data_IF_677655057347
#
_entry.id   IF_677655057347
#
_cell.length_a   1.000
_cell.length_b   1.000
_cell.length_c   1.000
_cell.angle_alpha   90.00
_cell.angle_beta   90.00
_cell.angle_gamma   90.00
#
_symmetry.space_group_name_H-M   'P 1'
#
loop_
_entity.id
_entity.type
_entity.pdbx_description
1 polymer ?
#
# COMPACT_ATOMS: atom_id res chain seq x y z
N UNK A 1 -0.13 7.06 25.52
CA UNK A 1 1.04 7.24 24.56
C UNK A 1 1.42 7.86 23.47
N UNK A 2 2.47 8.69 22.94
CA UNK A 2 2.26 9.42 21.62
C UNK A 2 3.42 8.00 20.87
N UNK A 3 2.83 7.90 19.55
CA UNK A 3 2.87 7.24 17.99
C UNK A 3 4.22 6.42 18.33
N UNK A 4 5.35 7.42 18.12
CA UNK A 4 6.87 6.89 17.96
C UNK A 4 7.27 6.00 19.42
N UNK A 5 6.74 6.11 20.77
CA UNK A 5 6.99 5.15 21.98
C UNK A 5 5.88 4.00 21.89
N UNK A 6 4.97 4.48 21.32
CA UNK A 6 4.07 2.86 21.06
C UNK A 6 4.54 1.81 19.74
N UNK A 7 4.93 2.71 19.01
CA UNK A 7 5.56 1.49 18.10
C UNK A 7 6.25 0.83 18.30
N UNK A 8 7.66 1.85 18.68
CA UNK A 8 9.09 0.86 19.79
C UNK A 8 8.69 -0.48 20.24
N UNK A 9 7.28 0.10 21.05
CA UNK A 9 7.11 -1.40 21.94
C UNK A 9 6.20 -2.22 21.68
N UNK A 10 5.52 -2.71 20.52
CA UNK A 10 4.57 -3.16 20.12
C UNK A 10 4.94 -3.89 18.45
N UNK A 11 5.86 -3.29 18.07
CA UNK A 11 6.97 -3.99 16.52
C UNK A 11 7.37 -5.32 16.78
N UNK A 12 7.60 -6.15 16.06
CA UNK A 12 7.58 -5.41 14.58
C UNK A 12 6.49 -6.19 13.82
N UNK A 13 6.21 -5.23 12.59
CA UNK A 13 5.07 -5.28 11.73
C UNK A 13 5.30 -5.26 10.49
N UNK A 14 5.01 -6.48 9.40
CA UNK A 14 5.08 -6.76 8.27
C UNK A 14 4.56 -5.99 7.17
N UNK A 15 3.17 -5.06 7.79
CA UNK A 15 1.70 -4.30 7.12
C UNK A 15 1.60 -3.61 8.08
N UNK A 16 1.34 -2.38 7.74
CA UNK A 16 0.19 -1.35 8.54
C UNK A 16 -0.60 -1.34 7.22
N UNK A 17 -1.93 -1.08 7.95
CA UNK A 17 -3.28 -1.01 7.28
C UNK A 17 -4.30 0.46 7.61
N UNK A 18 -4.04 1.56 6.52
CA UNK A 18 -4.47 2.53 6.58
C UNK A 18 -6.53 1.90 6.90
N UNK A 19 -6.88 1.94 8.17
CA UNK A 19 -8.28 1.15 8.50
C UNK A 19 -9.05 1.85 8.20
N UNK A 20 -9.55 3.14 7.72
CA UNK A 20 -10.55 4.05 7.39
C UNK A 20 -10.64 3.98 6.12
N UNK A 21 -9.42 3.80 5.19
CA UNK A 21 -9.84 3.70 3.81
C UNK A 21 -10.13 2.25 3.68
N UNK A 22 -9.34 0.98 4.09
CA UNK A 22 -10.13 -0.30 3.70
C UNK A 22 -11.42 -0.48 4.55
N UNK A 23 -11.55 0.06 5.14
CA UNK A 23 -13.43 -0.34 5.84
C UNK A 23 -13.87 0.68 4.75
N UNK A 24 -13.72 1.55 3.74
CA UNK A 24 -14.45 2.24 3.03
C UNK A 24 -14.73 2.48 1.52
N UNK A 25 -13.59 2.01 1.20
CA UNK A 25 -12.93 2.10 -0.80
C UNK A 25 -13.65 1.06 -1.13
N UNK A 26 -15.05 1.71 -2.37
CA UNK A 26 -16.25 0.97 -2.93
C UNK A 26 -17.01 0.40 -2.05
N UNK A 27 -17.64 1.14 -0.59
CA UNK A 27 -18.52 0.81 0.15
C UNK A 27 -19.25 2.09 0.21
N UNK A 28 -20.32 1.60 0.32
CA UNK A 28 -21.46 3.08 0.69
C UNK A 28 -21.46 3.56 2.13
N UNK A 29 -21.07 2.74 2.95
CA UNK A 29 -20.95 2.72 4.84
C UNK A 29 -19.66 1.88 4.88
N UNK A 30 -18.92 2.18 6.20
CA UNK A 30 -17.97 1.69 6.67
C UNK A 30 -18.53 0.25 6.96
N UNK A 31 -17.44 -0.77 5.78
CA UNK A 31 -17.68 -2.19 5.97
C UNK A 31 -16.24 -2.84 6.68
N UNK A 32 -16.10 -3.30 8.28
CA UNK A 32 -15.93 -3.85 9.01
C UNK A 32 -15.60 -5.60 8.52
N UNK A 33 -16.42 -6.22 7.83
CA UNK A 33 -16.24 -7.16 7.00
C UNK A 33 -15.20 -7.19 6.15
N UNK A 34 -14.74 -6.23 4.93
CA UNK A 34 -14.13 -5.87 4.52
C UNK A 34 -12.92 -5.40 4.83
N UNK A 35 -12.52 -4.95 6.00
CA UNK A 35 -11.29 -4.30 7.13
C UNK A 35 -10.87 -5.64 7.77
N UNK A 36 -11.65 -6.58 8.39
CA UNK A 36 -11.33 -7.75 8.56
C UNK A 36 -10.86 -8.74 7.53
N UNK A 37 -11.61 -9.08 6.59
CA UNK A 37 -10.86 -10.25 5.27
C UNK A 37 -9.36 -9.42 5.11
N UNK A 38 -9.18 -7.68 5.17
CA UNK A 38 -7.86 -7.39 4.59
C UNK A 38 -6.86 -7.67 5.59
N UNK A 39 -7.24 -7.85 6.78
CA UNK A 39 -5.88 -7.53 8.49
C UNK A 39 -6.30 -9.52 7.80
N UNK A 40 -6.71 -10.55 7.80
CA UNK A 40 -6.50 -11.63 7.10
C UNK A 40 -5.49 -12.04 6.18
N UNK A 41 -5.99 -11.14 5.08
CA UNK A 41 -5.20 -11.68 3.94
C UNK A 41 -3.35 -11.07 3.94
N UNK A 42 -3.30 -9.80 4.92
CA UNK A 42 -2.10 -9.45 5.40
C UNK A 42 -1.82 -10.57 6.35
N UNK A 43 -2.14 -10.90 7.09
CA UNK A 43 -1.89 -11.69 8.03
C UNK A 43 -1.22 -13.14 7.44
N UNK A 44 -1.97 -13.62 6.14
CA UNK A 44 -1.61 -14.87 5.58
C UNK A 44 -0.58 -14.90 4.38
N UNK A 45 -0.55 -13.53 3.86
CA UNK A 45 0.68 -13.28 3.47
C UNK A 45 2.30 -13.11 4.05
N UNK A 46 2.03 -12.59 5.42
CA UNK A 46 3.15 -12.54 6.32
C UNK A 46 3.97 -13.83 6.93
N UNK A 47 5.64 -13.94 6.27
CA UNK A 47 6.33 -15.02 6.86
C UNK A 47 5.78 -15.88 7.92
N UNK A 48 5.85 -15.38 9.14
CA UNK A 48 5.96 -14.89 10.58
C UNK A 48 4.16 -15.26 10.78
N UNK A 49 3.48 -14.72 9.79
CA UNK A 49 1.81 -14.67 10.45
C UNK A 49 1.39 -13.59 11.47
N UNK A 50 2.30 -12.56 11.54
CA UNK A 50 1.72 -11.74 12.03
C UNK A 50 0.80 -11.01 11.66
N UNK A 51 0.09 -10.22 12.63
CA UNK A 51 -1.00 -9.35 12.82
C UNK A 51 -0.20 -8.25 11.95
N UNK A 52 -1.48 -7.26 10.96
CA UNK A 52 -0.44 -5.61 10.05
C UNK A 52 -0.87 -5.22 11.74
N UNK A 53 -0.23 -4.10 11.67
CA UNK A 53 -1.01 -2.67 12.35
C UNK A 53 -2.23 -2.25 11.46
N UNK A 54 -3.26 -2.21 12.18
CA UNK A 54 -4.57 -1.03 11.95
C UNK A 54 -4.35 -0.27 12.42
N UNK A 55 -4.07 1.20 11.79
CA UNK A 55 -4.45 2.28 11.94
C UNK A 55 -6.01 2.69 12.32
N UNK A 56 -6.64 3.01 13.09
CA UNK A 56 -8.17 3.58 12.90
C UNK A 56 -8.35 4.64 14.09
N UNK A 57 -9.32 5.20 13.56
CA UNK A 57 -10.17 6.21 14.21
C UNK A 57 -10.10 5.75 15.55
N UNK A 58 -10.33 6.22 16.57
CA UNK A 58 -10.86 6.36 18.21
C UNK A 58 -12.64 6.02 17.77
N UNK A 59 -13.15 7.00 17.04
CA UNK A 59 -14.93 7.03 16.80
C UNK A 59 -15.17 6.04 16.32
N UNK A 60 -14.05 5.55 15.45
CA UNK A 60 -14.65 4.08 14.67
C UNK A 60 -14.13 2.71 15.21
N UNK A 61 -13.36 2.96 16.46
CA UNK A 61 -13.05 1.49 16.91
C UNK A 61 -14.27 1.92 18.39
N UNK A 62 -14.74 2.59 19.07
CA UNK A 62 -15.76 2.57 20.01
C UNK A 62 -17.21 3.52 19.58
N UNK A 63 -17.61 3.23 17.97
CA UNK A 63 -18.41 3.48 17.60
C UNK A 63 -18.99 3.04 16.27
N UNK A 64 -20.21 3.15 15.55
CA UNK A 64 -20.12 2.71 14.44
C UNK A 64 -19.92 1.05 13.81
N UNK A 65 -18.91 0.82 13.72
CA UNK A 65 -18.76 -0.70 13.23
C UNK A 65 -18.52 -1.61 14.63
N UNK A 66 -18.24 -0.82 15.94
CA UNK A 66 -17.59 -1.74 17.35
C UNK A 66 -19.05 -1.62 18.07
N UNK A 67 -20.42 -1.46 17.57
CA UNK A 67 -21.92 -1.62 17.94
C UNK A 67 -21.96 -2.70 18.19
N UNK A 68 -21.66 -3.80 16.74
CA UNK A 68 -22.01 -5.21 16.73
C UNK A 68 -20.79 -6.14 17.53
N UNK A 69 -21.56 -6.76 18.36
CA UNK A 69 -20.72 -7.67 19.74
C UNK A 69 -20.11 -7.84 18.64
N UNK A 70 -19.90 -9.20 17.34
CA UNK A 70 -18.98 -9.91 16.75
C UNK A 70 -17.37 -9.11 16.73
N UNK A 71 -18.17 -7.33 15.90
CA UNK A 71 -16.54 -6.99 15.17
C UNK A 71 -15.80 -6.37 16.48
N UNK A 72 -16.36 -6.16 17.76
CA UNK A 72 -15.98 -6.01 19.03
C UNK A 72 -14.72 -6.81 19.02
N UNK A 73 -15.24 -8.30 19.47
CA UNK A 73 -14.20 -9.15 19.79
C UNK A 73 -12.80 -9.04 18.87
N UNK A 74 -13.03 -8.64 17.57
CA UNK A 74 -12.08 -8.90 16.36
C UNK A 74 -11.10 -7.30 17.20
N UNK A 75 -11.99 -6.16 17.47
CA UNK A 75 -11.33 -5.17 17.78
C UNK A 75 -10.51 -5.02 18.97
N UNK A 76 -11.25 -5.57 19.79
CA UNK A 76 -10.53 -5.95 21.20
C UNK A 76 -9.48 -7.14 21.06
N UNK A 77 -9.33 -8.16 20.32
CA UNK A 77 -8.38 -9.05 20.11
C UNK A 77 -7.16 -8.28 19.49
N UNK A 78 -7.30 -7.53 18.52
CA UNK A 78 -6.28 -6.56 17.33
C UNK A 78 -5.58 -5.16 18.81
N UNK A 79 -6.56 -4.90 19.48
CA UNK A 79 -6.14 -3.94 20.37
C UNK A 79 -4.90 -4.66 21.46
N UNK A 80 -5.33 -5.77 22.09
CA UNK A 80 -4.79 -6.66 22.99
C UNK A 80 -3.09 -7.37 22.44
N UNK A 81 -3.02 -7.45 21.07
CA UNK A 81 -2.07 -8.26 20.51
C UNK A 81 -1.18 -7.09 20.19
N UNK A 82 -2.11 -5.96 20.00
CA UNK A 82 -0.99 -4.59 19.87
C UNK A 82 -1.22 -3.96 18.81
N UNK A 83 -2.11 -5.36 18.12
CA UNK A 83 -1.82 -4.70 16.28
C UNK A 83 -2.94 -3.71 15.81
N UNK A 84 -3.88 -3.22 16.80
CA UNK A 84 -4.59 -1.85 16.48
C UNK A 84 -4.30 -0.48 17.44
N UNK A 85 -3.83 0.58 16.52
CA UNK A 85 -3.54 1.48 17.27
C UNK A 85 -5.13 3.07 16.86
N UNK A 86 -5.35 3.32 18.02
CA UNK A 86 -6.64 4.49 17.73
C UNK A 86 -6.26 5.66 18.05
N UNK A 87 -6.47 5.90 16.98
CA UNK A 87 -6.14 7.25 16.69
C UNK A 87 -6.95 8.29 17.24
N UNK A 88 -5.98 9.88 18.12
CA UNK A 88 -6.50 10.77 18.68
C UNK A 88 -7.82 10.99 17.78
N UNK A 89 -9.02 11.70 18.60
CA UNK A 89 -10.25 12.52 17.85
C UNK A 89 -9.74 13.91 17.33
N UNK A 90 -9.98 14.04 16.26
CA UNK A 90 -9.71 15.04 15.15
C UNK A 90 -8.04 15.06 14.92
N UNK A 91 -7.64 13.91 14.74
CA UNK A 91 -6.05 14.08 14.00
C UNK A 91 -6.41 13.48 12.82
N UNK A 92 -5.34 13.94 12.16
CA UNK A 92 -5.57 13.25 10.64
C UNK A 92 -4.66 11.87 10.71
N UNK A 93 -5.11 10.58 10.82
CA UNK A 93 -5.12 9.29 10.47
C UNK A 93 -3.63 9.13 9.60
N UNK A 94 -3.95 10.12 8.60
CA UNK A 94 -2.83 9.65 7.46
C UNK A 94 -1.56 9.83 7.89
N UNK A 95 -0.79 10.54 8.58
CA UNK A 95 0.44 10.45 9.37
C UNK A 95 0.43 9.55 9.91
N UNK A 96 -0.64 8.98 10.43
CA UNK A 96 0.01 7.79 12.06
C UNK A 96 0.23 6.33 11.06
N UNK A 97 0.11 6.25 9.95
CA UNK A 97 -0.36 4.88 9.13
C UNK A 97 0.95 5.07 8.20
N UNK A 98 1.06 6.50 7.81
CA UNK A 98 2.46 7.13 6.82
C UNK A 98 4.06 6.22 7.70
N UNK A 99 3.69 7.02 9.22
CA UNK A 99 4.77 7.11 10.01
C UNK A 99 5.33 5.60 10.25
N UNK A 100 4.09 5.29 10.44
CA UNK A 100 4.21 3.85 11.03
C UNK A 100 5.01 2.54 9.89
N UNK A 101 4.72 2.95 9.13
CA UNK A 101 5.13 2.07 7.63
C UNK A 101 6.38 2.69 7.16
N UNK A 102 6.94 3.89 7.35
CA UNK A 102 8.15 4.12 7.24
C UNK A 102 9.16 3.52 8.03
N UNK A 103 8.76 3.92 9.26
CA UNK A 103 9.59 3.51 10.68
C UNK A 103 9.83 2.15 10.57
N UNK A 104 8.87 1.50 10.16
CA UNK A 104 8.88 -0.26 10.36
C UNK A 104 9.64 -0.58 9.12
N UNK A 105 9.60 -0.16 8.06
CA UNK A 105 9.96 -0.30 6.76
C UNK A 105 9.21 -1.27 6.07
N UNK A 106 8.16 -1.80 6.24
CA UNK A 106 7.27 -2.57 6.02
C UNK A 106 6.18 -1.95 5.15
N UNK A 107 5.20 -3.00 4.05
CA UNK A 107 4.22 -2.92 3.81
C UNK A 107 2.93 -1.57 4.41
N UNK A 108 2.04 -0.68 2.85
CA UNK A 108 1.43 0.26 3.28
C UNK A 108 0.26 -0.34 2.59
N UNK A 109 -0.76 -0.30 3.55
CA UNK A 109 -1.65 -1.26 2.72
C UNK A 109 -3.13 -0.22 2.51
N UNK A 110 -3.35 0.71 1.09
CA UNK A 110 -4.32 1.61 1.21
C UNK A 110 -4.36 1.63 0.22
N UNK A 111 -5.66 2.16 -0.42
CA UNK A 111 -6.35 2.96 -1.76
C UNK A 111 -6.02 4.45 -2.32
N UNK A 112 -5.77 5.18 -1.10
CA UNK A 112 -5.32 6.00 -1.08
C UNK A 112 -4.22 6.62 -1.68
N UNK A 113 -4.15 7.53 -2.91
CA UNK A 113 -3.78 7.53 -3.83
C UNK A 113 -2.60 9.07 -3.19
N UNK A 114 -3.02 9.36 -1.76
CA UNK A 114 -1.38 10.21 -1.67
C UNK A 114 -1.03 11.88 -2.39
N UNK A 115 -2.02 11.79 -2.95
CA UNK A 115 -2.07 13.07 -3.96
C UNK A 115 -1.95 14.85 -3.44
N UNK A 116 -2.67 14.28 -2.08
CA UNK A 116 -3.09 15.13 -1.33
C UNK A 116 -2.05 16.61 -1.05
N UNK A 117 -1.82 17.75 -0.89
CA UNK A 117 -0.47 18.91 -0.65
C UNK A 117 0.02 18.48 0.67
N UNK A 118 -0.51 18.10 0.88
CA UNK A 118 -0.09 16.92 2.11
C UNK A 118 1.17 16.30 2.20
N UNK A 119 0.95 15.53 0.97
CA UNK A 119 2.16 14.58 0.33
C UNK A 119 3.24 15.30 -0.52
N UNK A 120 2.67 16.54 -0.94
CA UNK A 120 3.39 17.28 -1.53
C UNK A 120 4.91 17.79 -0.97
N UNK A 121 4.98 17.86 0.35
CA UNK A 121 5.54 18.44 1.36
C UNK A 121 6.77 17.23 1.64
N UNK A 122 6.66 15.88 0.89
CA UNK A 122 7.82 15.04 1.44
C UNK A 122 8.90 15.11 0.23
N UNK A 123 8.49 15.59 -0.92
CA UNK A 123 9.75 16.03 -1.88
C UNK A 123 9.09 15.50 -3.07
N UNK A 124 9.53 15.38 -4.68
CA UNK A 124 9.31 14.88 -5.55
C UNK A 124 9.85 13.39 -6.15
N UNK A 125 10.91 13.08 -4.84
CA UNK A 125 12.25 12.19 -5.25
C UNK A 125 11.68 11.31 -4.77
N UNK A 126 11.77 11.11 -3.14
CA UNK A 126 12.04 10.68 -2.64
C UNK A 126 10.17 9.57 -2.38
N UNK A 127 9.28 10.05 -2.16
CA UNK A 127 8.00 9.17 -1.64
C UNK A 127 7.45 8.92 -2.93
N UNK A 128 7.42 9.36 -4.01
CA UNK A 128 7.05 8.70 -5.09
C UNK A 128 7.76 7.28 -5.07
N UNK A 129 9.33 7.35 -5.16
CA UNK A 129 10.02 5.88 -4.86
C UNK A 129 9.68 5.27 -3.88
N UNK A 130 9.36 5.71 -3.10
CA UNK A 130 9.01 4.98 -1.45
C UNK A 130 7.81 4.24 -1.69
N UNK A 131 6.80 5.26 -2.06
CA UNK A 131 5.29 4.63 -2.29
C UNK A 131 5.12 3.61 -3.56
N UNK A 132 5.73 3.41 -4.04
CA UNK A 132 6.29 2.00 -5.61
C UNK A 132 6.74 1.07 -4.62
N UNK A 133 7.49 1.12 -3.62
CA UNK A 133 8.09 -0.11 -3.51
C UNK A 133 7.06 -0.17 -1.57
N UNK A 134 6.62 0.17 -1.63
CA UNK A 134 5.75 -0.23 -0.40
C UNK A 134 4.11 -0.16 -0.43
N UNK A 135 3.82 0.35 -1.38
CA UNK A 135 2.25 0.99 -1.26
C UNK A 135 1.27 -0.58 -1.93
N UNK A 136 0.37 -1.25 -1.12
CA UNK A 136 -0.49 -2.55 -1.39
C UNK A 136 -1.67 -1.95 -1.62
N UNK A 137 -2.59 -2.14 -2.73
CA UNK A 137 -3.66 -1.52 -2.46
C UNK A 137 -4.64 -2.69 -3.27
N UNK A 138 -5.76 -2.45 -3.04
CA UNK A 138 -7.00 -3.84 -3.20
C UNK A 138 -7.92 -3.71 -4.31
N UNK A 139 -8.05 -4.74 -4.84
CA UNK A 139 -9.32 -4.76 -5.84
C UNK A 139 -10.46 -5.79 -5.23
N UNK A 140 -11.90 -5.61 -5.02
CA UNK A 140 -12.49 -6.70 -4.99
C UNK A 140 -13.43 -6.73 -6.17
N UNK A 141 -13.58 -8.32 -6.87
CA UNK A 141 -14.00 -8.70 -7.73
C UNK A 141 -15.30 -9.77 -7.30
N UNK A 142 -16.32 -10.35 -7.76
CA UNK A 142 -17.08 -11.08 -7.93
C UNK A 142 -16.75 -12.53 -7.55
N UNK A 143 -15.26 -12.60 -8.62
CA UNK A 143 -15.23 -13.82 -8.83
C UNK A 143 -13.94 -14.26 -7.81
N UNK A 144 -13.03 -13.24 -7.83
CA UNK A 144 -12.10 -13.68 -6.88
C UNK A 144 -12.05 -13.43 -5.30
N UNK A 145 -13.14 -12.54 -5.19
CA UNK A 145 -13.52 -11.44 -3.85
C UNK A 145 -12.10 -10.42 -3.60
N UNK A 146 -11.69 -10.22 -2.51
CA UNK A 146 -10.86 -9.35 -2.20
C UNK A 146 -9.08 -10.42 -2.58
N UNK A 147 -8.62 -9.11 -3.72
CA UNK A 147 -7.15 -9.41 -4.08
C UNK A 147 -6.19 -8.16 -3.60
N UNK A 148 -4.90 -8.35 -2.98
CA UNK A 148 -4.01 -7.24 -2.91
C UNK A 148 -3.29 -7.17 -3.93
N UNK A 149 -2.65 -6.11 -4.29
CA UNK A 149 -1.99 -6.30 -5.62
C UNK A 149 -0.48 -5.36 -5.04
N UNK A 150 0.45 -6.38 -4.87
CA UNK A 150 1.31 -6.49 -4.34
C UNK A 150 2.23 -5.50 -5.09
N UNK A 151 3.73 -4.39 -4.42
CA UNK A 151 4.17 -3.77 -5.17
C UNK A 151 5.64 -4.47 -6.35
N UNK A 152 5.46 -3.85 -7.16
CA UNK A 152 6.25 -4.47 -8.58
C UNK A 152 7.73 -5.16 -7.86
N UNK A 153 7.91 -6.28 -8.29
CA UNK A 153 9.44 -6.92 -8.22
C UNK A 153 10.80 -6.08 -8.61
N UNK A 154 10.36 -4.60 -9.35
CA UNK A 154 11.14 -4.41 -10.23
C UNK A 154 10.47 -2.81 -10.01
N UNK A 155 11.82 -1.63 -10.19
CA UNK A 155 11.02 -0.27 -9.94
C UNK A 155 10.87 0.35 -11.65
N UNK A 156 9.98 1.33 -11.80
CA UNK A 156 8.65 1.58 -12.63
C UNK A 156 9.62 2.97 -13.14
N UNK A 157 11.40 2.96 -13.10
CA UNK A 157 11.82 4.06 -13.69
C UNK A 157 12.35 3.82 -14.80
N UNK A 158 13.15 4.75 -15.40
CA UNK A 158 14.13 4.68 -16.78
C UNK A 158 15.32 3.71 -16.60
N UNK A 159 15.70 2.96 -16.79
CA UNK A 159 16.57 1.72 -16.85
C UNK A 159 17.82 1.87 -17.99
N UNK A 160 19.04 1.86 -17.38
CA UNK A 160 19.64 1.48 -18.44
C UNK A 160 20.33 -0.27 -18.13
N UNK A 161 20.58 -0.82 -18.93
CA UNK A 161 21.51 -2.30 -18.73
C UNK A 161 22.63 -2.07 -19.06
N UNK A 162 23.36 -3.12 -18.36
CA UNK A 162 24.96 -3.33 -18.87
C UNK A 162 24.94 -3.60 -20.48
N UNK A 163 24.33 -4.37 -21.17
CA UNK A 163 24.54 -4.12 -22.42
C UNK A 163 24.32 -2.75 -23.57
N UNK A 164 23.97 -2.18 -22.36
CA UNK A 164 23.66 -0.37 -23.07
C UNK A 164 22.03 -0.48 -23.87
N UNK A 165 21.63 -1.47 -22.95
CA UNK A 165 19.64 -1.39 -23.61
C UNK A 165 18.48 -0.48 -22.49
N UNK A 166 17.91 0.30 -23.52
CA UNK A 166 17.55 0.99 -22.37
C UNK A 166 15.94 0.77 -22.29
N UNK A 167 15.14 1.21 -21.21
CA UNK A 167 13.50 0.95 -20.78
C UNK A 167 12.81 2.25 -20.41
N UNK A 168 12.41 2.60 -21.04
CA UNK A 168 11.89 3.96 -20.43
C UNK A 168 9.98 3.32 -20.29
N UNK A 169 9.88 3.49 -19.41
CA UNK A 169 8.16 3.52 -18.72
C UNK A 169 7.27 4.67 -19.16
N UNK A 170 6.23 5.05 -19.67
CA UNK A 170 5.15 5.86 -19.70
C UNK A 170 4.14 6.01 -18.68
N UNK A 171 4.34 7.23 -18.01
CA UNK A 171 3.35 7.67 -16.42
C UNK A 171 1.86 7.76 -17.54
N UNK A 172 1.03 6.56 -16.42
CA UNK A 172 -0.26 6.49 -16.31
C UNK A 172 -1.08 6.60 -14.77
N UNK A 173 -2.25 6.92 -14.78
CA UNK A 173 -2.95 6.95 -13.51
C UNK A 173 -3.19 6.51 -12.78
N UNK A 174 -3.48 5.35 -13.14
CA UNK A 174 -4.26 3.90 -12.63
C UNK A 174 -3.97 2.98 -13.14
N UNK A 175 -2.42 2.32 -12.98
CA UNK A 175 -1.95 1.28 -13.35
C UNK A 175 -2.37 -0.49 -13.13
N UNK A 176 -3.68 -0.69 -11.83
CA UNK A 176 -4.44 -1.19 -11.88
C UNK A 176 -5.25 -1.60 -13.35
N UNK A 177 -5.92 -0.34 -13.53
CA UNK A 177 -6.95 -0.09 -14.77
C UNK A 177 -6.65 -0.39 -16.16
N UNK A 178 -5.05 0.40 -16.23
CA UNK A 178 -4.26 0.74 -17.59
C UNK A 178 -2.85 -0.02 -17.74
N UNK A 179 -2.87 -1.29 -18.36
CA UNK A 179 -1.46 -1.42 -18.57
C UNK A 179 -0.49 -0.32 -19.07
N UNK A 180 0.47 -0.29 -18.48
CA UNK A 180 1.66 0.00 -18.57
C UNK A 180 2.32 0.02 -20.14
N UNK A 181 2.63 1.16 -20.59
CA UNK A 181 3.31 1.06 -22.10
C UNK A 181 4.61 1.28 -21.45
N UNK A 182 5.49 0.26 -21.81
CA UNK A 182 7.40 0.71 -21.89
C UNK A 182 7.98 0.71 -23.62
N UNK A 183 8.61 1.51 -23.56
CA UNK A 183 9.53 1.86 -24.73
C UNK A 183 11.01 0.79 -24.28
N UNK A 184 11.50 -0.12 -25.24
CA UNK A 184 12.56 -0.57 -25.37
C UNK A 184 13.39 -0.58 -26.28
N UNK A 185 14.53 0.22 -26.37
CA UNK A 185 15.72 0.67 -27.14
C UNK A 185 16.95 -0.29 -26.88
N UNK A 186 17.21 -1.19 -27.82
CA UNK A 186 18.63 -2.20 -27.86
C UNK A 186 18.89 -1.71 -29.40
N UNK A 187 20.29 -1.50 -29.05
CA UNK A 187 21.16 -1.80 -30.48
C UNK A 187 21.33 -3.13 -31.23
N UNK A 188 21.43 -3.03 -32.38
CA UNK A 188 20.94 -3.90 -33.49
C UNK A 188 22.76 -4.60 -33.13
N UNK A 189 23.08 -6.14 -33.40
CA UNK A 189 24.52 -6.31 -33.78
C UNK A 189 24.87 -6.99 -35.67
N UNK A 190 24.97 -5.87 -36.21
CA UNK A 190 24.35 -6.05 -37.82
C UNK A 190 25.95 -4.93 -38.21
N UNK A 191 26.80 -5.96 -39.21
CA UNK A 191 27.48 -4.95 -39.47
C UNK A 191 27.76 -3.84 -39.93
N UNK A 192 26.54 -3.04 -40.30
CA UNK A 192 26.19 -1.78 -41.09
C UNK A 192 24.97 -1.18 -40.82
N UNK A 193 25.48 -0.06 -40.02
CA UNK A 193 24.24 0.50 -39.39
C UNK A 193 23.61 0.62 -38.23
N UNK A 194 24.35 1.32 -37.03
CA UNK A 194 23.38 1.21 -35.79
C UNK A 194 22.05 1.72 -36.09
N UNK A 195 20.47 0.66 -36.09
CA UNK A 195 19.56 0.85 -35.88
C UNK A 195 18.98 0.70 -34.50
N UNK A 196 18.71 1.73 -33.68
CA UNK A 196 17.73 1.13 -32.78
C UNK A 196 16.21 0.63 -32.89
N UNK A 197 16.39 -1.01 -32.22
CA UNK A 197 14.75 -1.17 -32.48
C UNK A 197 13.95 -0.73 -31.57
N UNK A 198 12.73 0.14 -31.48
CA UNK A 198 12.00 0.41 -30.75
C UNK A 198 11.18 -0.48 -30.71
N UNK A 199 11.11 -1.59 -29.68
CA UNK A 199 9.62 -2.12 -29.02
C UNK A 199 8.79 -1.74 -27.91
N UNK A 200 7.53 -1.25 -28.15
CA UNK A 200 6.59 -0.70 -27.35
C UNK A 200 6.03 -2.48 -26.63
N UNK A 201 6.89 -2.78 -25.35
CA UNK A 201 6.49 -3.85 -24.17
C UNK A 201 5.36 -3.84 -23.82
N UNK A 202 4.30 -3.98 -23.90
CA UNK A 202 2.90 -4.50 -22.97
C UNK A 202 3.08 -4.91 -21.53
N UNK A 203 3.05 -4.53 -19.85
CA UNK A 203 3.32 -5.44 -18.96
C UNK A 203 1.79 -5.53 -18.49
#
# INVERSE_FOLDING_TARGET
MPPPEWLERHGPFDAVIDGANMGLVNQRNFSFFQLNNVVQRCQQISPSKRLPLVILHKSRVNGGPATYPKNRVFLEKWKNTGALYATPLRSNDDWYWLYAAVSCKCLLVTNDEMRDHLFHLQGNSFFPSWKEKHHVRISVSREDGLTLHMPPPYSIVIQESEDGTWHVPMSVEDDLKTSRQWLCAKRTKTPSNFVFIVVFILA
#
